data_IF_986646379921
#
_entry.id   IF_986646379921
#
_cell.length_a   1.000
_cell.length_b   1.000
_cell.length_c   1.000
_cell.angle_alpha   90.00
_cell.angle_beta   90.00
_cell.angle_gamma   90.00
#
_symmetry.space_group_name_H-M   'P 1'
#
loop_
_entity.id
_entity.type
_entity.pdbx_description
1 polymer ?
#
# COMPACT_ATOMS: atom_id res chain seq x y z
N UNK A 1 2.86 -26.52 -14.50
CA UNK A 1 3.40 -25.78 -12.98
C UNK A 1 3.21 -24.43 -13.56
N UNK A 2 2.25 -23.31 -12.65
CA UNK A 2 2.22 -21.76 -12.70
C UNK A 2 3.89 -21.39 -11.67
N UNK A 3 4.79 -20.37 -12.02
CA UNK A 3 5.35 -20.14 -11.65
C UNK A 3 5.11 -18.25 -11.42
N UNK A 4 5.24 -18.19 -10.11
CA UNK A 4 5.07 -16.60 -9.08
C UNK A 4 5.65 -15.61 -9.32
N UNK A 5 5.88 -14.73 -10.32
CA UNK A 5 6.88 -13.37 -10.31
C UNK A 5 6.48 -12.60 -9.56
N UNK A 6 7.62 -12.08 -8.23
CA UNK A 6 7.24 -11.14 -7.38
C UNK A 6 8.37 -9.62 -8.02
N UNK A 7 9.16 -9.93 -8.84
CA UNK A 7 9.92 -8.61 -9.41
C UNK A 7 9.91 -8.71 -10.44
N UNK A 8 10.26 -7.20 -11.29
CA UNK A 8 10.69 -7.15 -12.42
C UNK A 8 11.46 -7.67 -13.14
N UNK A 9 13.02 -7.77 -12.48
CA UNK A 9 14.04 -8.45 -12.99
C UNK A 9 14.16 -10.26 -12.85
N UNK A 10 13.12 -10.66 -12.41
CA UNK A 10 12.92 -12.26 -12.71
C UNK A 10 11.20 -12.14 -13.83
N UNK A 11 10.79 -11.39 -13.64
CA UNK A 11 10.12 -11.79 -14.93
C UNK A 11 11.23 -11.20 -16.53
N UNK A 12 12.24 -10.43 -16.56
CA UNK A 12 13.02 -10.01 -17.72
C UNK A 12 13.59 -11.34 -17.62
N UNK A 13 14.14 -12.04 -16.86
CA UNK A 13 15.37 -13.36 -16.47
C UNK A 13 14.44 -14.35 -17.54
N UNK A 14 13.29 -14.70 -16.55
CA UNK A 14 12.43 -15.59 -17.73
C UNK A 14 12.00 -15.41 -19.09
N UNK A 15 11.57 -14.51 -19.67
CA UNK A 15 11.63 -13.63 -20.70
C UNK A 15 12.28 -13.69 -21.56
N UNK A 16 13.68 -13.58 -21.37
CA UNK A 16 15.22 -13.84 -22.07
C UNK A 16 15.50 -14.63 -21.70
N UNK A 17 15.40 -15.80 -21.00
CA UNK A 17 15.70 -17.58 -21.46
C UNK A 17 14.58 -17.93 -22.16
N UNK A 18 13.32 -17.65 -21.97
CA UNK A 18 11.94 -18.22 -23.10
C UNK A 18 12.79 -17.79 -24.68
N UNK A 19 13.04 -16.97 -24.87
CA UNK A 19 13.51 -16.26 -25.98
C UNK A 19 14.90 -16.87 -26.90
N UNK A 20 15.70 -16.93 -25.81
CA UNK A 20 17.04 -17.57 -26.41
C UNK A 20 17.38 -19.10 -26.15
N UNK A 21 16.13 -19.82 -26.37
CA UNK A 21 16.03 -21.09 -26.29
C UNK A 21 16.77 -21.87 -27.39
N UNK A 22 17.83 -23.12 -27.23
CA UNK A 22 17.83 -23.91 -28.16
C UNK A 22 16.71 -24.60 -29.28
N UNK A 23 16.47 -23.85 -30.37
CA UNK A 23 15.33 -24.78 -30.89
C UNK A 23 14.41 -23.47 -31.39
N UNK A 24 14.23 -23.02 -31.12
CA UNK A 24 13.89 -21.39 -31.04
C UNK A 24 13.04 -20.63 -29.94
N UNK A 25 12.35 -19.80 -30.20
CA UNK A 25 11.90 -18.78 -28.67
C UNK A 25 11.08 -19.49 -28.47
N UNK A 26 11.01 -19.95 -26.41
CA UNK A 26 9.75 -20.67 -26.17
C UNK A 26 8.56 -20.09 -26.13
N UNK A 27 7.40 -20.84 -25.76
CA UNK A 27 6.20 -19.59 -25.57
C UNK A 27 5.90 -19.66 -24.17
N UNK A 28 5.58 -18.23 -23.75
CA UNK A 28 5.55 -17.46 -22.43
C UNK A 28 4.25 -17.25 -22.17
N UNK A 29 2.80 -18.16 -21.59
CA UNK A 29 1.71 -17.19 -20.97
C UNK A 29 2.20 -16.75 -19.55
N UNK A 30 1.27 -15.18 -19.41
CA UNK A 30 1.84 -14.40 -18.55
C UNK A 30 -0.26 -13.51 -17.88
N UNK A 31 -0.23 -13.85 -16.93
CA UNK A 31 -1.21 -13.72 -16.02
C UNK A 31 -0.57 -12.29 -14.95
N UNK A 32 -1.45 -11.06 -15.90
CA UNK A 32 -0.86 -9.93 -14.34
C UNK A 32 -2.15 -10.04 -13.35
N UNK A 33 -2.17 -10.34 -12.48
CA UNK A 33 -3.65 -9.99 -11.33
C UNK A 33 -2.91 -9.36 -10.40
N UNK A 34 -4.68 -9.31 -9.57
CA UNK A 34 -4.54 -8.77 -8.64
C UNK A 34 -5.56 -9.72 -7.38
N UNK A 35 -5.39 -9.54 -6.21
CA UNK A 35 -5.89 -10.80 -5.22
C UNK A 35 -7.27 -10.02 -4.87
N UNK A 36 -7.39 -8.76 -5.34
CA UNK A 36 -8.88 -8.07 -5.00
C UNK A 36 -9.92 -8.35 -6.53
N UNK A 37 -8.88 -8.37 -7.22
CA UNK A 37 -9.70 -8.79 -8.56
C UNK A 37 -10.73 -10.01 -8.96
N UNK A 38 -11.79 -9.98 -8.55
CA UNK A 38 -12.62 -11.12 -8.81
C UNK A 38 -12.94 -12.04 -9.60
N UNK A 39 -12.78 -11.44 -11.25
CA UNK A 39 -12.37 -12.16 -12.42
C UNK A 39 -11.21 -12.75 -12.67
N UNK A 40 -10.08 -12.42 -12.45
CA UNK A 40 -8.97 -13.05 -11.82
C UNK A 40 -9.12 -13.89 -10.85
N UNK A 41 -9.62 -14.26 -9.85
CA UNK A 41 -9.66 -15.66 -8.88
C UNK A 41 -10.61 -16.37 -9.66
N UNK A 42 -11.52 -15.75 -10.71
CA UNK A 42 -12.61 -16.84 -11.23
C UNK A 42 -11.22 -17.47 -12.75
N UNK A 43 -10.75 -16.67 -12.99
CA UNK A 43 -9.66 -17.47 -14.02
C UNK A 43 -9.01 -18.59 -13.77
N UNK A 44 -8.17 -18.42 -12.39
CA UNK A 44 -7.42 -18.48 -11.78
C UNK A 44 -7.14 -20.37 -11.47
N UNK A 45 -8.02 -21.26 -11.45
CA UNK A 45 -8.33 -22.11 -11.69
C UNK A 45 -8.06 -23.03 -13.14
N UNK A 46 -8.78 -22.47 -14.17
CA UNK A 46 -8.21 -22.23 -15.39
C UNK A 46 -6.86 -22.16 -15.64
N UNK A 47 -6.91 -21.45 -15.69
CA UNK A 47 -4.98 -20.70 -15.59
C UNK A 47 -4.00 -21.93 -15.26
N UNK A 48 -4.62 -22.41 -13.99
CA UNK A 48 -3.62 -23.47 -13.46
C UNK A 48 -3.81 -24.92 -13.97
N UNK A 49 -5.00 -25.05 -14.29
CA UNK A 49 -4.93 -26.60 -15.28
C UNK A 49 -5.00 -26.49 -16.46
N UNK A 50 -4.52 -25.52 -17.50
CA UNK A 50 -3.88 -25.18 -18.63
C UNK A 50 -1.82 -25.53 -18.15
N UNK A 51 -1.81 -24.63 -17.32
CA UNK A 51 -0.34 -24.79 -16.55
C UNK A 51 -0.04 -26.41 -16.62
N UNK A 52 -0.74 -27.11 -16.29
CA UNK A 52 -0.35 -28.46 -16.03
C UNK A 52 -0.63 -29.14 -17.60
N UNK A 53 -1.33 -28.90 -18.42
CA UNK A 53 -1.61 -29.73 -19.67
C UNK A 53 -0.84 -29.08 -20.69
N UNK A 54 -0.18 -28.28 -20.70
CA UNK A 54 0.37 -27.27 -21.68
C UNK A 54 2.09 -27.05 -21.12
N UNK A 55 2.79 -28.47 -20.95
CA UNK A 55 3.97 -28.40 -20.19
C UNK A 55 5.14 -27.81 -21.31
N UNK A 56 4.77 -27.57 -22.20
CA UNK A 56 5.83 -26.84 -23.58
C UNK A 56 5.73 -25.49 -23.15
N UNK A 57 4.87 -25.24 -22.79
CA UNK A 57 4.71 -23.73 -22.25
C UNK A 57 4.98 -23.22 -21.04
N UNK A 58 5.82 -21.74 -20.80
CA UNK A 58 5.88 -21.53 -19.76
C UNK A 58 4.71 -21.12 -19.28
N UNK A 59 4.04 -20.89 -17.79
CA UNK A 59 2.97 -20.30 -16.95
C UNK A 59 3.20 -19.11 -16.07
N UNK A 60 3.50 -17.90 -16.04
CA UNK A 60 3.60 -16.83 -15.26
C UNK A 60 2.43 -16.28 -14.51
N UNK A 61 2.54 -16.22 -13.42
CA UNK A 61 1.79 -14.90 -12.71
C UNK A 61 2.73 -13.55 -11.69
N UNK A 62 2.22 -12.61 -12.68
CA UNK A 62 2.54 -11.80 -12.12
C UNK A 62 1.66 -11.16 -10.84
N UNK A 63 1.87 -10.61 -9.64
CA UNK A 63 0.67 -9.88 -8.91
C UNK A 63 1.17 -8.25 -8.75
N UNK A 64 0.29 -7.42 -9.78
CA UNK A 64 0.27 -6.34 -10.00
C UNK A 64 0.32 -5.30 -8.84
N UNK A 65 -0.10 -6.04 -7.66
CA UNK A 65 0.31 -5.48 -6.04
C UNK A 65 1.30 -5.55 -5.65
N UNK A 66 2.47 -6.29 -5.88
CA UNK A 66 3.82 -6.21 -5.33
C UNK A 66 5.25 -5.39 -5.28
N UNK A 67 4.85 -4.72 -6.32
CA UNK A 67 6.09 -3.62 -7.10
C UNK A 67 5.12 -2.00 -7.00
N UNK A 68 4.41 -1.77 -6.18
CA UNK A 68 3.84 -0.45 -5.47
C UNK A 68 5.08 0.03 -5.10
N UNK A 69 5.48 1.49 -6.00
CA UNK A 69 6.74 2.18 -5.52
C UNK A 69 5.96 2.62 -3.91
N UNK A 70 7.07 3.13 -3.19
CA UNK A 70 7.03 3.59 -1.97
C UNK A 70 6.68 5.30 -2.37
N UNK A 71 6.00 5.81 -1.96
CA UNK A 71 4.91 6.94 -2.05
C UNK A 71 5.40 8.34 -1.04
N UNK A 72 6.55 8.17 -0.10
CA UNK A 72 6.68 8.77 1.01
C UNK A 72 7.46 10.25 -0.25
N UNK A 73 8.09 9.89 -1.26
CA UNK A 73 8.38 11.71 -2.25
C UNK A 73 7.81 12.42 -2.25
N UNK A 74 5.87 11.48 -2.65
CA UNK A 74 5.12 12.56 -3.32
C UNK A 74 4.72 13.21 -1.91
N UNK A 75 5.06 13.09 -1.06
CA UNK A 75 3.80 13.76 0.08
C UNK A 75 4.30 15.20 -0.08
N UNK A 76 2.98 16.03 0.42
CA UNK A 76 3.24 17.30 0.50
C UNK A 76 3.26 17.43 2.47
N UNK A 77 4.62 17.42 2.87
CA UNK A 77 4.99 17.64 4.15
C UNK A 77 4.74 18.62 5.08
N UNK A 78 4.97 19.83 3.94
CA UNK A 78 3.99 21.42 4.66
C UNK A 78 2.34 21.06 4.91
N UNK A 79 1.63 20.20 4.09
CA UNK A 79 0.05 20.38 4.23
C UNK A 79 -0.06 19.09 4.98
N UNK A 80 0.60 18.71 5.59
CA UNK A 80 0.26 17.56 6.57
C UNK A 80 0.11 17.83 8.44
N UNK A 81 -0.73 17.33 9.12
CA UNK A 81 -0.99 17.84 9.88
C UNK A 81 -1.10 16.69 10.88
N UNK A 82 -0.93 16.47 12.16
CA UNK A 82 -1.22 15.48 13.31
C UNK A 82 -1.67 15.48 14.02
N UNK A 83 -3.05 14.98 14.47
CA UNK A 83 -3.48 16.17 15.62
C UNK A 83 -3.65 14.63 16.78
N UNK A 84 -3.66 15.25 18.12
CA UNK A 84 -2.79 14.00 19.36
C UNK A 84 -1.78 14.37 19.68
N UNK A 85 -0.90 14.96 18.76
CA UNK A 85 0.97 14.14 18.76
C UNK A 85 1.60 15.04 19.76
N UNK A 86 2.35 14.11 20.20
CA UNK A 86 3.52 14.49 21.80
C UNK A 86 4.88 15.46 21.10
N UNK A 87 4.86 16.56 21.92
CA UNK A 87 5.65 17.24 20.84
C UNK A 87 7.29 16.99 21.21
N UNK A 88 7.63 15.98 21.78
CA UNK A 88 8.95 15.12 21.46
C UNK A 88 8.89 14.39 20.31
N UNK A 89 7.48 13.70 19.95
CA UNK A 89 8.01 12.89 19.20
C UNK A 89 6.69 13.11 18.15
N UNK A 90 7.09 14.13 17.05
CA UNK A 90 5.44 14.96 15.89
C UNK A 90 5.79 14.05 15.03
N UNK A 91 4.66 14.03 14.23
CA UNK A 91 4.46 13.51 12.79
C UNK A 91 5.99 14.00 11.84
N UNK A 92 6.90 15.07 11.66
CA UNK A 92 7.63 15.70 11.24
C UNK A 92 8.81 14.38 11.49
N UNK A 93 8.68 13.90 12.44
CA UNK A 93 9.86 12.82 13.16
C UNK A 93 9.63 11.22 12.18
N UNK A 94 8.23 11.18 11.89
CA UNK A 94 7.98 9.96 11.28
C UNK A 94 8.01 10.05 10.02
N UNK A 95 8.03 11.21 9.44
CA UNK A 95 7.74 11.54 7.96
C UNK A 95 9.46 11.50 7.60
N UNK A 96 10.11 12.51 8.41
CA UNK A 96 11.33 12.61 7.63
C UNK A 96 12.52 11.84 8.50
N UNK A 97 12.16 10.30 8.33
CA UNK A 97 13.39 9.53 9.56
C UNK A 97 13.96 8.43 8.20
N UNK A 98 14.41 8.53 7.34
CA UNK A 98 14.82 8.06 6.70
C UNK A 98 15.64 6.89 6.94
N UNK A 99 16.36 6.84 8.58
CA UNK A 99 16.91 5.96 8.82
C UNK A 99 16.18 4.77 9.46
N UNK A 100 14.82 5.26 9.56
CA UNK A 100 13.37 4.24 10.55
C UNK A 100 13.96 4.15 12.15
N UNK A 101 14.46 5.47 12.97
CA UNK A 101 14.31 5.78 14.08
C UNK A 101 13.48 6.78 14.77
N UNK A 102 13.09 7.31 13.96
CA UNK A 102 11.82 8.66 13.97
C UNK A 102 10.85 7.64 14.30
N UNK A 103 9.69 8.30 15.20
CA UNK A 103 8.24 7.58 15.47
C UNK A 103 7.26 8.54 15.70
N UNK A 104 6.24 8.62 15.40
CA UNK A 104 4.85 9.31 15.85
C UNK A 104 4.33 8.60 17.34
N UNK A 105 4.01 9.95 18.36
CA UNK A 105 3.75 9.21 19.77
C UNK A 105 2.61 9.94 19.57
N UNK A 106 1.47 9.46 20.42
CA UNK A 106 0.18 10.25 21.21
C UNK A 106 0.40 10.84 22.25
N UNK A 107 -0.08 11.72 22.78
CA UNK A 107 0.18 12.88 23.68
C UNK A 107 -0.76 12.50 24.66
N UNK A 108 -2.35 12.46 25.06
CA UNK A 108 -3.08 12.57 26.05
C UNK A 108 -3.67 11.21 25.66
N UNK A 109 -4.52 10.62 24.54
CA UNK A 109 -4.88 9.35 24.74
C UNK A 109 -4.54 8.86 23.48
N UNK A 110 -4.99 7.30 22.93
CA UNK A 110 -4.32 6.03 21.69
C UNK A 110 -5.03 6.93 20.98
N UNK A 111 -5.57 7.81 21.10
CA UNK A 111 -6.20 8.40 19.66
C UNK A 111 -5.57 9.50 18.46
N UNK A 112 -5.10 9.36 17.06
CA UNK A 112 -4.46 9.56 16.74
C UNK A 112 -4.92 9.89 15.25
N UNK A 113 -5.19 11.09 15.29
CA UNK A 113 -5.73 11.98 13.53
C UNK A 113 -4.75 11.95 12.66
N UNK A 114 -4.22 11.79 11.79
CA UNK A 114 -3.16 11.91 10.69
C UNK A 114 -3.66 12.18 9.58
N UNK A 115 -3.30 13.59 9.25
CA UNK A 115 -4.10 14.09 7.77
C UNK A 115 -2.68 14.37 6.84
N UNK A 116 -2.67 13.23 6.02
CA UNK A 116 -1.90 13.40 5.17
C UNK A 116 -1.99 14.00 3.46
N UNK A 117 -1.61 14.98 3.29
CA UNK A 117 -1.69 15.26 1.68
C UNK A 117 -0.79 15.07 1.01
N UNK A 118 -1.06 14.33 -0.75
CA UNK A 118 -0.44 13.75 -1.58
C UNK A 118 -0.29 15.00 -2.80
N UNK A 119 0.83 14.76 -3.43
CA UNK A 119 0.64 15.10 -4.99
C UNK A 119 -0.52 14.27 -5.32
N UNK A 120 -0.17 12.83 -5.53
CA UNK A 120 -1.37 11.36 -6.25
C UNK A 120 -0.96 10.29 -5.14
N UNK A 121 -1.66 9.42 -5.86
CA UNK A 121 -2.42 7.77 -4.64
C UNK A 121 -1.78 7.05 -4.20
N UNK A 122 -2.46 6.26 -3.21
CA UNK A 122 -1.72 5.25 -2.36
C UNK A 122 -2.57 4.28 -0.98
N UNK A 123 -1.57 3.27 -0.54
CA UNK A 123 -2.16 2.13 -0.47
C UNK A 123 -0.81 2.15 1.30
N UNK A 124 -1.85 1.58 2.52
CA UNK A 124 -0.87 2.05 3.88
C UNK A 124 -0.32 0.85 4.57
N UNK A 125 0.69 1.15 5.17
CA UNK A 125 1.20 0.30 6.21
C UNK A 125 1.06 0.64 7.59
N UNK A 126 0.48 0.60 8.56
CA UNK A 126 0.69 0.98 9.96
C UNK A 126 0.07 0.34 11.16
N UNK A 127 1.20 0.30 12.25
CA UNK A 127 0.94 -0.49 13.77
C UNK A 127 -0.99 -0.42 14.83
N UNK A 128 -1.60 0.49 14.08
CA UNK A 128 -2.88 0.37 15.04
C UNK A 128 -3.50 -0.79 15.07
N UNK A 129 -4.62 -1.39 15.93
CA UNK A 129 -5.80 -1.93 15.79
C UNK A 129 -6.81 -1.79 14.91
N UNK A 130 -7.60 -0.83 15.31
CA UNK A 130 -8.79 -0.08 14.61
C UNK A 130 -8.39 1.29 13.96
N UNK A 131 -8.19 1.29 12.70
CA UNK A 131 -7.79 2.27 11.30
C UNK A 131 -9.36 2.81 10.65
N UNK A 132 -9.71 3.63 10.81
CA UNK A 132 -10.44 4.63 9.49
C UNK A 132 -10.00 5.14 8.74
N UNK A 133 -10.26 4.79 7.80
CA UNK A 133 -9.41 5.49 6.48
C UNK A 133 -10.51 6.93 5.67
N UNK A 134 -10.10 7.82 5.67
CA UNK A 134 -11.23 8.63 5.07
C UNK A 134 -9.77 9.16 3.70
N UNK A 135 -10.62 9.92 2.53
CA UNK A 135 -10.33 10.03 1.53
C UNK A 135 -10.67 11.62 0.89
N UNK A 136 -10.12 12.81 0.19
CA UNK A 136 -10.21 13.69 -0.66
C UNK A 136 -11.36 14.79 0.74
N UNK A 137 -10.78 14.66 1.94
CA UNK A 137 -10.87 15.90 2.62
C UNK A 137 -10.24 17.31 2.63
N UNK A 138 -10.67 18.34 2.49
CA UNK A 138 -10.76 19.45 2.42
C UNK A 138 -9.68 20.29 3.68
N UNK A 139 -10.16 19.55 4.81
CA UNK A 139 -9.17 20.01 5.88
C UNK A 139 -9.24 18.52 6.90
N UNK A 140 -8.65 18.70 7.86
CA UNK A 140 -8.21 17.65 8.76
C UNK A 140 -9.47 18.02 9.70
N UNK A 141 -10.37 16.70 9.80
CA UNK A 141 -11.03 16.69 10.31
C UNK A 141 -10.90 16.28 11.86
N UNK A 142 -12.23 16.48 12.68
CA UNK A 142 -12.04 16.60 13.80
C UNK A 142 -12.30 14.91 14.67
N UNK A 143 -12.28 14.52 15.79
CA UNK A 143 -12.00 13.30 16.36
C UNK A 143 -13.70 12.77 16.17
N UNK A 144 -15.02 13.87 16.65
CA UNK A 144 -16.06 13.87 16.51
C UNK A 144 -16.46 13.38 15.33
N UNK A 145 -16.26 13.71 14.25
CA UNK A 145 -15.96 13.75 12.68
C UNK A 145 -15.87 12.25 12.58
N UNK A 146 -14.66 11.58 12.67
CA UNK A 146 -13.92 10.32 12.58
C UNK A 146 -14.42 9.41 13.04
N UNK A 147 -14.93 9.51 14.07
CA UNK A 147 -15.88 8.49 15.31
C UNK A 147 -17.33 8.31 14.20
N UNK A 148 -18.06 9.73 14.09
CA UNK A 148 -19.35 9.08 13.74
C UNK A 148 -19.64 8.94 11.88
N UNK A 149 -19.01 9.21 11.24
CA UNK A 149 -18.65 9.33 9.67
C UNK A 149 -18.03 7.92 9.55
N UNK A 150 -19.21 7.29 8.14
CA UNK A 150 -18.71 6.40 7.22
C UNK A 150 -17.36 6.51 6.99
N UNK A 151 -16.33 5.76 7.33
CA UNK A 151 -15.06 5.60 6.77
C UNK A 151 -15.43 4.97 5.22
N UNK A 152 -14.39 5.73 4.22
CA UNK A 152 -14.36 4.85 3.10
C UNK A 152 -13.96 3.50 3.55
N UNK A 153 -12.77 2.99 4.05
CA UNK A 153 -12.33 1.81 4.47
C UNK A 153 -11.98 2.09 5.73
N UNK A 154 -12.27 1.32 6.75
CA UNK A 154 -12.28 0.51 8.33
C UNK A 154 -11.33 -0.85 7.90
N UNK A 155 -9.95 -0.73 8.78
CA UNK A 155 -9.34 -1.66 8.89
C UNK A 155 -8.93 -2.50 10.47
N UNK A 156 -9.25 -3.49 10.67
CA UNK A 156 -9.34 -3.80 12.00
C UNK A 156 -7.50 -4.97 11.94
N UNK A 157 -6.57 -4.65 11.97
CA UNK A 157 -5.26 -4.73 12.14
C UNK A 157 -5.07 -5.95 12.89
N UNK A 158 -4.47 -7.14 12.87
CA UNK A 158 -4.04 -8.00 13.77
C UNK A 158 -2.25 -8.15 13.64
N UNK A 159 -2.12 -8.61 14.84
CA UNK A 159 -0.35 -8.86 14.70
C UNK A 159 0.15 -9.31 13.57
N UNK A 160 -0.20 -10.16 12.88
CA UNK A 160 0.38 -10.62 11.69
C UNK A 160 0.58 -9.61 10.40
N UNK A 161 -0.32 -8.24 10.19
CA UNK A 161 -0.32 -7.04 9.99
C UNK A 161 1.07 -6.11 10.38
N UNK A 162 1.21 -6.28 11.44
CA UNK A 162 2.41 -5.21 11.88
C UNK A 162 3.87 -5.57 11.74
N UNK A 163 4.27 -6.97 11.68
CA UNK A 163 5.35 -7.30 11.07
C UNK A 163 6.19 -6.48 9.93
N UNK A 164 7.39 -6.73 10.37
CA UNK A 164 8.36 -5.74 9.00
C UNK A 164 7.74 -6.36 7.95
N UNK A 165 7.63 -4.86 6.60
CA UNK A 165 7.43 -5.71 5.43
C UNK A 165 5.68 -6.13 5.50
N UNK A 166 5.36 -6.14 6.36
CA UNK A 166 3.85 -6.42 6.43
C UNK A 166 2.62 -5.54 5.44
N UNK A 167 2.22 -5.44 4.32
CA UNK A 167 1.56 -4.31 3.83
C UNK A 167 -0.17 -4.88 4.22
N UNK A 168 -0.66 -4.26 4.24
CA UNK A 168 -2.52 -3.83 4.45
C UNK A 168 -3.29 -3.41 3.42
N UNK A 169 -3.32 -4.59 2.79
CA UNK A 169 -4.20 -3.64 1.23
C UNK A 169 -5.37 -2.98 1.60
N UNK A 170 -5.80 -1.95 0.54
CA UNK A 170 -6.93 -1.41 0.40
C UNK A 170 -7.70 -1.88 -0.81
N UNK A 171 -8.56 -1.30 -0.63
CA UNK A 171 -9.76 -1.39 -1.87
C UNK A 171 -9.35 -0.71 -3.42
N UNK A 172 -8.94 -0.83 -3.82
CA UNK A 172 -8.31 -0.14 -5.07
C UNK A 172 -9.46 0.62 -5.63
N UNK A 173 -10.92 0.05 -5.50
CA UNK A 173 -11.69 1.05 -6.32
C UNK A 173 -12.27 1.97 -5.42
N UNK A 174 -12.31 2.12 -4.24
CA UNK A 174 -12.07 2.77 -3.35
C UNK A 174 -11.38 4.21 -3.31
N UNK A 175 -10.23 3.61 -3.87
CA UNK A 175 -8.65 4.45 -3.76
C UNK A 175 -8.55 5.08 -5.41
N UNK A 176 -9.32 5.10 -6.00
CA UNK A 176 -8.90 5.56 -7.16
C UNK A 176 -8.38 7.15 -7.42
N UNK A 177 -8.77 7.65 -6.72
CA UNK A 177 -8.69 9.42 -6.95
C UNK A 177 -8.38 9.84 -5.52
N UNK A 178 -7.64 9.57 -4.63
CA UNK A 178 -7.31 10.14 -3.41
C UNK A 178 -5.93 11.28 -3.66
N UNK A 179 -6.55 12.26 -3.11
CA UNK A 179 -5.52 13.97 -2.65
C UNK A 179 -5.30 13.83 -1.86
N UNK A 180 -5.99 13.88 -0.67
CA UNK A 180 -5.66 13.76 0.68
C UNK A 180 -6.51 12.72 1.35
N UNK A 181 -5.36 11.45 2.53
CA UNK A 181 -5.84 10.81 3.28
C UNK A 181 -5.82 11.14 4.89
N UNK A 182 -7.09 10.96 4.70
CA UNK A 182 -6.90 11.00 6.92
C UNK A 182 -7.30 9.80 7.20
N UNK A 183 -5.71 9.13 7.94
CA UNK A 183 -5.95 7.82 8.81
C UNK A 183 -5.90 8.17 10.45
N UNK A 184 -7.24 8.00 10.71
CA UNK A 184 -7.66 7.81 11.92
C UNK A 184 -7.54 7.09 12.91
N UNK A 185 -6.89 6.87 14.01
CA UNK A 185 -6.47 5.62 14.45
C UNK A 185 -7.13 5.68 16.01
N UNK A 186 -8.10 4.35 16.09
CA UNK A 186 -8.87 4.95 17.12
C UNK A 186 -8.42 3.86 18.15
N UNK A 187 -8.13 2.92 17.84
CA UNK A 187 -7.25 2.28 19.55
C UNK A 187 -6.24 1.47 19.27
N UNK A 188 -4.94 0.83 20.10
CA UNK A 188 -4.21 -0.02 19.67
C UNK A 188 -4.32 -1.60 20.44
N UNK A 189 -3.24 -2.05 19.97
CA UNK A 189 -3.59 -3.58 20.09
C UNK A 189 -3.58 -3.87 21.59
N UNK A 190 -2.56 -3.32 22.77
CA UNK A 190 -2.55 -3.26 23.40
C UNK A 190 -3.54 -3.01 24.91
N UNK A 191 -4.31 -1.89 23.85
CA UNK A 191 -5.09 -1.41 25.34
C UNK A 191 -4.63 -0.27 26.21
N UNK A 192 -3.74 0.33 25.28
CA UNK A 192 -2.84 1.24 25.92
C UNK A 192 -3.59 2.60 26.11
N UNK A 193 -2.73 3.50 27.13
CA UNK A 193 -2.95 5.07 27.34
C UNK A 193 -2.45 5.48 25.90
N UNK A 194 -1.23 5.31 25.25
CA UNK A 194 -1.09 6.09 24.34
C UNK A 194 -0.82 4.92 22.83
N UNK A 195 -0.74 5.86 21.69
CA UNK A 195 -0.53 4.80 20.65
C UNK A 195 0.58 5.49 20.28
N UNK A 196 2.24 4.43 20.02
CA UNK A 196 3.28 4.41 18.98
C UNK A 196 2.64 4.00 17.58
N UNK A 197 3.34 4.85 17.23
CA UNK A 197 3.40 4.36 15.36
C UNK A 197 4.95 5.00 15.05
N UNK A 198 6.03 3.39 14.86
CA UNK A 198 7.15 3.66 14.10
C UNK A 198 7.35 3.86 12.61
N UNK A 199 6.60 3.72 11.86
CA UNK A 199 6.29 3.72 10.09
C UNK A 199 4.92 3.65 10.30
N UNK A 200 4.60 4.49 9.39
CA UNK A 200 3.96 4.86 8.52
C UNK A 200 3.95 5.08 6.79
N UNK A 201 3.87 4.23 5.79
CA UNK A 201 3.83 4.18 4.86
C UNK A 201 3.36 4.23 3.47
N UNK A 202 3.00 4.35 2.65
CA UNK A 202 2.35 4.53 1.43
C UNK A 202 2.87 4.24 0.35
N UNK A 203 1.90 3.30 -0.50
CA UNK A 203 2.47 2.52 -1.62
C UNK A 203 1.32 2.82 -2.84
N UNK A 204 2.08 2.88 -3.99
CA UNK A 204 0.96 3.03 -5.33
C UNK A 204 1.42 3.31 -6.36
N UNK A 205 0.35 3.82 -7.37
CA UNK A 205 0.69 4.20 -8.74
C UNK A 205 -0.03 5.55 -8.50
N UNK A 206 1.00 6.71 -9.49
CA UNK A 206 0.49 7.58 -9.52
C UNK A 206 -0.24 7.86 -10.60
N UNK A 207 -1.74 8.48 -11.15
CA UNK A 207 -2.35 8.31 -12.20
C UNK A 207 -1.83 9.23 -12.84
N UNK A 208 -0.94 9.28 -13.98
CA UNK A 208 -0.35 10.36 -14.70
C UNK A 208 -1.16 11.44 -14.80
N UNK A 209 -0.68 12.39 -14.37
CA UNK A 209 -0.42 13.72 -15.38
C UNK A 209 1.04 14.00 -15.27
N UNK A 210 1.44 14.10 -16.72
CA UNK A 210 2.60 14.11 -17.23
C UNK A 210 3.51 15.20 -16.61
N UNK A 211 4.51 14.70 -15.37
CA UNK A 211 5.46 15.45 -14.78
C UNK A 211 6.60 16.14 -15.75
N UNK A 212 6.03 17.32 -16.52
CA UNK A 212 6.79 17.94 -17.20
C UNK A 212 8.30 18.22 -16.90
N UNK A 213 8.63 18.21 -15.47
CA UNK A 213 9.93 18.60 -14.81
C UNK A 213 10.96 17.67 -14.72
N UNK A 214 10.68 16.25 -15.45
CA UNK A 214 11.39 15.63 -15.59
C UNK A 214 12.04 15.06 -16.91
N UNK A 215 12.26 16.75 -17.48
CA UNK A 215 13.12 16.44 -18.67
C UNK A 215 13.69 17.51 -18.74
N UNK A 216 14.64 17.78 -17.41
CA UNK A 216 16.10 18.42 -17.94
C UNK A 216 17.55 17.69 -18.01
#
# INVERSE_FOLDING_TARGET
MVVNIDDKEQLIRFLTEASSRPGGPGLVVLDFFATWCRPCSEIAPVFSSLSETHTEARFLKVDVDKNDPDLSPFLDTTQCECLNEDDTHPLSNLISSETGDGYLLSDTDAQLIIFITFAQFVRLHCGPKTVKLFVNQTSTPDFSACESADAVQTLELETKDLIDGAIVPLNFVKFQNVTTITVFVADNQTGKEVTRIDRLRFFGTCVNTTNMQNFK
#
